data_IF_116593369049
#
_entry.id   IF_116593369049
#
_cell.length_a   1.000
_cell.length_b   1.000
_cell.length_c   1.000
_cell.angle_alpha   90.00
_cell.angle_beta   90.00
_cell.angle_gamma   90.00
#
_symmetry.space_group_name_H-M   'P 1'
#
loop_
_entity.id
_entity.type
_entity.pdbx_description
1 polymer ?
#
# COMPACT_ATOMS: atom_id res chain seq x y z
N UNK A 1 13.69 7.16 11.33
CA UNK A 1 13.24 6.01 9.99
C UNK A 1 14.34 6.28 8.77
N UNK A 2 14.98 5.59 8.43
CA UNK A 2 15.97 6.02 7.27
C UNK A 2 15.37 5.29 5.97
N UNK A 3 16.10 5.78 4.77
CA UNK A 3 15.36 5.13 3.11
C UNK A 3 16.99 4.43 2.92
N UNK A 4 16.97 3.17 3.09
CA UNK A 4 17.56 2.49 2.47
C UNK A 4 18.39 1.63 0.99
N UNK A 5 17.81 2.25 0.28
CA UNK A 5 17.98 2.05 -1.24
C UNK A 5 17.16 3.18 -1.74
N UNK A 6 17.07 3.10 -3.83
CA UNK A 6 16.23 3.70 -4.19
C UNK A 6 15.54 3.28 -4.92
N UNK A 7 14.20 3.94 -5.09
CA UNK A 7 12.67 3.36 -5.26
C UNK A 7 13.09 2.15 -6.41
N UNK A 8 12.32 1.19 -6.17
CA UNK A 8 12.81 -0.10 -7.34
C UNK A 8 10.90 -0.29 -7.43
N UNK A 9 11.02 -1.11 -8.61
CA UNK A 9 9.17 -1.21 -9.17
C UNK A 9 9.21 -3.10 -7.90
N UNK A 10 8.29 -3.04 -7.37
CA UNK A 10 7.56 -3.81 -6.56
C UNK A 10 6.83 -5.11 -7.48
N UNK A 11 7.61 -6.10 -7.22
CA UNK A 11 7.09 -7.34 -7.88
C UNK A 11 5.93 -7.52 -8.07
N UNK A 12 4.80 -7.46 -6.96
CA UNK A 12 3.64 -7.86 -7.07
C UNK A 12 2.82 -6.54 -7.99
N UNK A 13 2.86 -4.98 -7.70
CA UNK A 13 2.09 -3.86 -8.25
C UNK A 13 3.16 -3.34 -9.09
N UNK A 14 4.29 -3.61 -9.34
CA UNK A 14 4.81 -2.77 -9.87
C UNK A 14 4.85 -1.30 -9.68
N UNK A 15 3.98 -0.57 -8.71
CA UNK A 15 4.45 0.88 -8.21
C UNK A 15 5.80 0.70 -7.19
N UNK A 16 6.25 1.91 -6.96
CA UNK A 16 7.20 1.67 -6.93
C UNK A 16 7.36 1.65 -5.10
N UNK A 17 8.62 1.49 -4.68
CA UNK A 17 8.56 1.09 -2.89
C UNK A 17 10.18 0.99 -2.87
N UNK A 18 10.54 1.78 -1.57
CA UNK A 18 11.89 1.97 -1.02
C UNK A 18 12.12 0.69 0.01
N UNK A 19 13.05 0.60 0.65
CA UNK A 19 13.59 -0.69 1.44
C UNK A 19 14.02 0.48 2.85
N UNK A 20 13.19 0.60 3.75
CA UNK A 20 13.13 1.45 5.07
C UNK A 20 13.84 0.59 5.99
N UNK A 21 14.62 1.14 6.83
CA UNK A 21 14.97 0.75 7.77
C UNK A 21 14.17 1.55 9.26
N UNK A 22 13.56 0.70 9.86
CA UNK A 22 12.93 0.91 11.41
C UNK A 22 13.57 0.76 12.59
N UNK A 23 13.24 0.69 14.06
CA UNK A 23 13.82 0.01 14.98
C UNK A 23 13.71 -0.99 15.11
N UNK A 24 12.38 -1.90 14.39
CA UNK A 24 12.87 -2.79 14.52
C UNK A 24 13.02 -3.86 13.67
N UNK A 25 14.10 -3.04 12.71
CA UNK A 25 14.38 -4.43 11.45
C UNK A 25 14.21 -3.14 10.02
N UNK A 26 14.64 -3.63 8.38
CA UNK A 26 14.12 -3.23 7.71
C UNK A 26 12.98 -4.18 6.95
N UNK A 27 11.86 -3.29 5.95
CA UNK A 27 11.67 -3.38 5.26
C UNK A 27 10.72 -2.63 4.23
N UNK A 28 10.39 -3.45 3.02
CA UNK A 28 10.37 -2.95 1.67
C UNK A 28 8.40 -2.10 2.22
N UNK A 29 8.62 -0.82 1.89
CA UNK A 29 7.49 -0.15 1.77
C UNK A 29 7.00 0.30 0.89
N UNK A 30 5.80 0.41 0.04
CA UNK A 30 4.96 1.71 -1.10
C UNK A 30 5.50 2.94 -0.74
N UNK A 31 6.03 3.61 -1.58
CA UNK A 31 6.08 5.25 -1.87
C UNK A 31 4.86 6.17 -1.64
N UNK A 32 4.79 6.90 -0.89
CA UNK A 32 3.00 7.41 -0.30
C UNK A 32 2.38 7.02 0.14
N UNK A 33 1.99 5.60 0.44
CA UNK A 33 1.38 5.36 1.92
C UNK A 33 2.65 4.62 2.63
N UNK A 34 3.50 4.47 2.71
CA UNK A 34 4.65 3.96 3.45
C UNK A 34 4.67 2.84 4.17
N UNK A 35 3.73 1.68 3.46
CA UNK A 35 2.94 0.61 3.60
C UNK A 35 3.49 -0.66 3.23
N UNK A 36 3.86 -1.70 4.00
CA UNK A 36 4.40 -3.02 3.09
C UNK A 36 3.38 -3.81 2.06
N UNK A 37 1.73 -3.49 2.17
CA UNK A 37 1.32 -3.76 1.33
C UNK A 37 1.00 -3.31 0.32
N UNK A 38 0.65 -3.86 -0.52
CA UNK A 38 -0.16 -3.55 -1.93
C UNK A 38 -1.54 -3.04 -2.35
N UNK A 39 -1.89 -2.20 -2.43
CA UNK A 39 -3.33 -1.65 -2.69
C UNK A 39 -4.04 -0.57 -1.01
N UNK A 40 -4.89 -0.58 -0.85
CA UNK A 40 -5.23 0.27 0.36
C UNK A 40 -5.73 -0.96 1.32
N UNK A 41 -5.88 -0.54 2.15
CA UNK A 41 -5.96 -1.88 3.74
C UNK A 41 -7.81 -2.13 3.33
N UNK A 42 -7.90 -3.54 3.58
CA UNK A 42 -9.09 -3.94 3.46
C UNK A 42 -10.27 -3.43 4.38
N UNK A 43 -9.80 -2.69 5.21
CA UNK A 43 -11.01 -1.56 5.92
C UNK A 43 -11.33 -0.90 5.09
N UNK A 44 -10.53 0.04 3.76
CA UNK A 44 -10.55 1.09 3.04
C UNK A 44 -11.67 1.06 1.86
N UNK A 45 -11.64 -0.96 1.72
CA UNK A 45 -12.17 -0.96 0.45
C UNK A 45 -13.67 -0.99 0.53
N UNK A 46 -14.15 -1.88 2.39
CA UNK A 46 -15.27 -1.85 2.53
C UNK A 46 -16.24 -0.74 2.04
N UNK A 47 -15.55 0.50 2.79
CA UNK A 47 -16.34 1.58 2.81
C UNK A 47 -16.98 2.29 1.29
N UNK A 48 -16.13 1.73 0.08
CA UNK A 48 -16.42 1.79 -1.47
C UNK A 48 -17.27 0.97 -1.83
N UNK A 49 -17.74 -0.23 -1.49
CA UNK A 49 -18.91 -1.19 -1.28
C UNK A 49 -20.08 -0.97 -1.20
N UNK A 50 -20.34 0.05 -0.36
CA UNK A 50 -21.67 0.84 0.54
C UNK A 50 -22.26 1.65 -0.17
N UNK A 51 -21.98 1.57 -1.67
CA UNK A 51 -22.78 2.66 -2.73
C UNK A 51 -23.41 2.11 -3.49
N UNK A 52 -23.53 0.75 -3.90
CA UNK A 52 -24.69 0.17 -4.97
C UNK A 52 -25.50 -0.46 -4.20
N UNK A 53 -26.56 -0.24 -4.21
CA UNK A 53 -28.28 -0.24 -3.73
C UNK A 53 -29.06 0.51 -3.97
N UNK A 54 -29.29 1.20 -5.04
CA UNK A 54 -30.22 1.53 -6.26
C UNK A 54 -30.98 1.08 -6.93
N UNK A 55 -32.18 0.68 -6.68
CA UNK A 55 -33.16 0.90 -7.34
C UNK A 55 -33.25 -0.20 -8.53
N UNK A 56 -34.20 -1.37 -8.38
CA UNK A 56 -34.95 -2.43 -9.85
C UNK A 56 -36.20 -2.47 -8.90
N UNK A 57 -37.20 -2.28 -10.32
CA UNK A 57 -38.57 -1.39 -10.09
C UNK A 57 -39.87 -2.46 -9.69
#
# INVERSE_FOLDING_TARGET
MKVDSPPQPCSRCHRQVVLAGFSWGRQWVHLGTWRPQCGPPSWALARSAGTTSTAAS
#
